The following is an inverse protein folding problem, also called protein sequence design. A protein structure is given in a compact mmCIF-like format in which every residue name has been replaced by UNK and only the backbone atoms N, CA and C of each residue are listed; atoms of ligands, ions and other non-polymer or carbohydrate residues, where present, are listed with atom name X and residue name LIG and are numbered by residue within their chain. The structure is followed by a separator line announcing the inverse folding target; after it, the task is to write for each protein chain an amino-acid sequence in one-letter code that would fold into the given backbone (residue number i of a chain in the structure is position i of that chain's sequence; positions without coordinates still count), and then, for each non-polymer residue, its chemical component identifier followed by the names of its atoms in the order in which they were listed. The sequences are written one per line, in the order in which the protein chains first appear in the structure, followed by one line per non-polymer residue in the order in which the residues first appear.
data_IF_633641536186
#
_entry.id   IF_633641536186
#
_cell.length_a   1.000
_cell.length_b   1.000
_cell.length_c   1.000
_cell.angle_alpha   90.00
_cell.angle_beta   90.00
_cell.angle_gamma   90.00
#
_symmetry.space_group_name_H-M   'P 1'
#
loop_
_entity.id
_entity.type
_entity.pdbx_description
1 polymer ?
#
# COMPACT_ATOMS: atom_id res chain seq x y z
N UNK A 1 -5.20 34.31 -4.18
CA UNK A 1 -4.18 33.66 -5.05
C UNK A 1 -2.88 32.97 -3.98
N UNK A 2 -3.06 31.69 -4.28
CA UNK A 2 -1.62 30.86 -3.77
C UNK A 2 -0.53 31.36 -5.06
N UNK A 3 0.67 31.36 -4.47
CA UNK A 3 1.80 31.48 -6.09
C UNK A 3 1.91 30.15 -6.37
N UNK A 4 1.66 30.04 -7.58
CA UNK A 4 1.87 28.53 -8.03
C UNK A 4 3.23 28.12 -7.85
N UNK A 5 3.20 26.66 -7.20
CA UNK A 5 4.40 26.38 -6.75
C UNK A 5 5.51 25.91 -8.12
N UNK A 6 6.63 26.48 -7.87
CA UNK A 6 7.85 26.16 -8.65
C UNK A 6 8.01 24.51 -8.82
N UNK A 7 8.45 23.90 -9.61
CA UNK A 7 8.28 22.56 -10.32
C UNK A 7 9.98 22.63 -10.15
N UNK A 8 10.82 21.43 -10.08
CA UNK A 8 12.10 21.26 -10.83
C UNK A 8 12.10 19.71 -11.33
N UNK A 9 12.90 19.60 -12.09
CA UNK A 9 12.92 18.09 -12.89
C UNK A 9 14.37 17.32 -11.94
N UNK A 10 14.05 16.18 -11.59
CA UNK A 10 15.26 15.38 -11.48
C UNK A 10 15.26 13.20 -11.76
N UNK A 11 15.87 13.35 -12.70
CA UNK A 11 16.14 11.72 -13.24
C UNK A 11 16.51 10.64 -11.85
N UNK A 12 15.70 9.68 -11.68
CA UNK A 12 16.80 8.80 -10.66
C UNK A 12 16.12 7.43 -10.96
N UNK A 13 16.87 6.34 -10.99
CA UNK A 13 16.74 5.41 -11.83
C UNK A 13 15.69 5.20 -12.65
N UNK A 14 16.19 6.10 -14.17
CA UNK A 14 15.47 5.89 -15.00
C UNK A 14 14.11 6.45 -15.10
N UNK A 15 13.82 7.26 -14.20
CA UNK A 15 12.06 7.64 -13.82
C UNK A 15 12.10 9.27 -13.50
N UNK A 16 12.00 9.95 -14.77
CA UNK A 16 12.07 11.91 -14.49
C UNK A 16 10.52 12.26 -13.42
N UNK A 17 11.41 12.35 -12.49
CA UNK A 17 10.31 13.17 -11.48
C UNK A 17 10.51 14.57 -11.50
N UNK A 18 9.07 15.20 -11.75
CA UNK A 18 8.82 16.61 -11.44
C UNK A 18 8.09 16.88 -10.48
N UNK A 19 8.86 17.45 -9.57
CA UNK A 19 8.08 17.97 -7.95
C UNK A 19 8.25 19.77 -7.39
N UNK A 20 7.48 20.20 -6.99
CA UNK A 20 7.66 21.37 -6.20
C UNK A 20 8.96 21.35 -5.37
N UNK A 21 9.68 22.66 -5.72
CA UNK A 21 10.75 23.05 -5.07
C UNK A 21 10.85 22.79 -2.98
N UNK A 22 9.72 22.48 -2.54
CA UNK A 22 9.92 22.28 -1.09
C UNK A 22 10.31 21.04 -1.09
N UNK A 23 10.07 20.02 -2.16
CA UNK A 23 10.68 18.49 -1.45
C UNK A 23 11.85 18.00 -2.33
N UNK A 24 13.28 18.32 -1.47
CA UNK A 24 14.18 18.38 -1.79
C UNK A 24 14.91 16.57 -1.37
N UNK A 25 15.71 16.13 -1.70
CA UNK A 25 16.43 15.31 -1.86
C UNK A 25 15.89 13.72 -2.11
N UNK A 26 15.39 13.66 -3.46
CA UNK A 26 14.61 12.62 -3.57
C UNK A 26 15.80 11.22 -3.44
N UNK A 27 15.01 10.24 -3.42
CA UNK A 27 15.89 8.90 -3.06
C UNK A 27 14.91 8.32 -3.17
N UNK A 28 15.31 7.07 -4.25
CA UNK A 28 14.39 6.17 -4.87
C UNK A 28 14.27 4.93 -3.52
N UNK A 29 13.36 4.64 -3.22
CA UNK A 29 13.02 3.52 -1.33
C UNK A 29 12.03 2.26 -2.17
N UNK A 30 11.62 2.77 -3.50
CA UNK A 30 10.49 1.32 -3.75
C UNK A 30 9.76 1.59 -5.35
N UNK A 31 9.98 0.75 -6.16
CA UNK A 31 8.91 0.43 -7.25
C UNK A 31 8.31 -0.66 -7.50
N UNK A 32 7.25 -0.88 -8.32
CA UNK A 32 6.13 -1.81 -8.31
C UNK A 32 5.36 -1.57 -9.47
N UNK A 33 4.30 -2.36 -9.82
CA UNK A 33 3.77 -2.26 -11.01
C UNK A 33 2.99 -1.53 -11.23
N UNK A 34 2.40 -0.19 -10.42
CA UNK A 34 1.60 0.71 -10.45
C UNK A 34 2.58 2.25 -9.53
N UNK A 35 3.07 2.22 -9.54
CA UNK A 35 4.19 3.25 -8.95
C UNK A 35 5.51 3.14 -8.49
N UNK A 36 6.23 4.37 -8.62
CA UNK A 36 7.50 4.29 -7.81
C UNK A 36 7.71 5.64 -6.50
N UNK A 37 8.17 4.89 -5.66
CA UNK A 37 8.39 6.14 -4.09
C UNK A 37 9.91 6.06 -4.09
N UNK A 38 9.76 7.60 -3.82
CA UNK A 38 10.53 8.41 -3.20
C UNK A 38 10.69 8.33 -2.23
N UNK A 39 11.22 8.79 -1.24
CA UNK A 39 12.08 9.81 0.33
C UNK A 39 12.54 11.17 -0.02
N UNK A 40 11.88 11.78 0.28
CA UNK A 40 12.24 13.66 0.04
C UNK A 40 12.24 13.86 1.95
N UNK A 41 13.20 15.09 1.46
CA UNK A 41 12.65 16.44 2.81
C UNK A 41 11.96 17.49 2.53
N UNK A 42 10.84 17.18 3.07
CA UNK A 42 9.67 18.72 2.83
C UNK A 42 10.81 19.86 3.71
N UNK A 43 10.65 21.01 2.80
CA UNK A 43 11.72 22.20 3.15
C UNK A 43 11.09 22.47 4.36
N UNK A 44 9.66 22.99 4.26
CA UNK A 44 8.51 23.73 4.77
C UNK A 44 8.62 23.23 6.03
N UNK A 45 9.13 22.27 6.54
CA UNK A 45 8.71 21.39 8.32
C UNK A 45 10.07 20.53 8.38
N UNK A 46 10.80 20.46 7.70
CA UNK A 46 11.80 19.60 7.47
C UNK A 46 11.77 18.36 7.60
N UNK A 47 10.28 17.82 7.43
CA UNK A 47 10.09 16.52 7.55
C UNK A 47 10.55 15.81 6.97
N UNK A 48 10.50 14.45 6.57
CA UNK A 48 10.97 13.68 5.64
C UNK A 48 9.83 12.92 5.41
N UNK A 49 9.48 12.82 3.79
CA UNK A 49 7.79 12.05 3.44
C UNK A 49 8.45 11.06 2.60
N UNK A 50 7.24 10.45 1.86
CA UNK A 50 7.45 9.38 0.73
C UNK A 50 6.52 9.93 -0.54
N UNK A 51 6.68 10.24 -1.30
CA UNK A 51 6.32 11.03 -2.69
C UNK A 51 6.06 9.30 -3.64
N UNK A 52 4.39 9.22 -3.82
CA UNK A 52 4.70 7.98 -4.80
C UNK A 52 4.35 8.97 -6.01
N UNK A 53 4.84 8.37 -7.64
CA UNK A 53 4.56 9.00 -8.66
C UNK A 53 3.89 7.83 -9.33
N UNK A 54 2.91 7.95 -9.06
CA UNK A 54 1.40 7.09 -10.33
C UNK A 54 2.48 6.46 -11.72
N UNK A 55 1.97 5.57 -12.25
CA UNK A 55 2.53 5.05 -13.42
C UNK A 55 1.25 5.41 -14.32
N UNK A 56 1.52 6.29 -15.49
CA UNK A 56 0.71 6.40 -16.46
C UNK A 56 -0.56 6.12 -16.06
N UNK A 57 -1.64 6.93 -15.00
CA UNK A 57 -2.49 6.79 -14.09
C UNK A 57 -3.83 7.19 -14.95
N UNK A 58 -3.79 8.02 -16.34
CA UNK A 58 -4.76 8.19 -17.69
C UNK A 58 -4.52 7.34 -18.50
N UNK A 59 -3.59 5.88 -18.47
CA UNK A 59 -4.06 5.39 -20.11
C UNK A 59 -4.68 4.27 -20.34
N UNK A 60 -5.51 4.29 -19.31
CA UNK A 60 -6.72 3.53 -19.45
C UNK A 60 -7.88 4.34 -18.00
N UNK A 61 -8.98 3.57 -19.26
CA UNK A 61 -10.38 3.81 -17.63
C UNK A 61 -9.98 2.76 -16.33
N UNK A 62 -9.25 2.00 -16.31
CA UNK A 62 -9.02 1.25 -15.27
C UNK A 62 -8.03 1.50 -14.40
N UNK A 63 -6.84 2.34 -15.24
CA UNK A 63 -5.60 2.90 -14.30
C UNK A 63 -6.55 4.08 -13.71
N UNK A 64 -7.08 4.90 -14.26
CA UNK A 64 -7.84 6.24 -13.63
C UNK A 64 -8.78 5.29 -12.61
N UNK A 65 -9.70 4.63 -12.43
CA UNK A 65 -10.34 4.48 -11.72
C UNK A 65 -9.92 3.87 -10.46
N UNK A 66 -8.55 2.99 -10.70
CA UNK A 66 -7.95 2.69 -9.31
C UNK A 66 -6.81 4.03 -8.57
N UNK A 67 -6.72 5.24 -9.87
CA UNK A 67 -5.78 6.63 -9.03
C UNK A 67 -6.78 6.86 -8.12
N UNK A 68 -8.33 7.18 -9.08
CA UNK A 68 -9.25 7.98 -8.29
C UNK A 68 -9.61 7.10 -6.70
N UNK A 69 -9.29 5.40 -6.97
CA UNK A 69 -10.19 4.99 -5.70
C UNK A 69 -8.87 5.20 -4.38
N UNK A 70 -7.46 4.88 -4.80
CA UNK A 70 -6.72 4.63 -4.04
C UNK A 70 -6.39 6.09 -3.04
N UNK A 71 -6.51 7.29 -3.99
CA UNK A 71 -6.79 8.71 -3.37
C UNK A 71 -7.63 8.95 -2.83
N UNK A 72 -9.09 9.33 -3.17
CA UNK A 72 -10.43 8.77 -1.99
C UNK A 72 -10.30 8.41 -0.94
N UNK A 73 -9.48 7.35 -0.78
CA UNK A 73 -9.43 6.20 0.13
C UNK A 73 -8.25 7.01 1.42
N UNK A 74 -7.16 6.99 0.61
CA UNK A 74 -5.91 8.12 1.19
C UNK A 74 -6.56 8.83 2.20
N UNK A 75 -7.66 9.71 1.04
CA UNK A 75 -8.00 11.18 1.66
C UNK A 75 -8.92 11.18 3.01
N UNK A 76 -9.35 10.22 2.88
CA UNK A 76 -10.57 9.67 4.32
C UNK A 76 -9.95 9.14 4.93
N UNK A 77 -9.13 8.40 5.45
CA UNK A 77 -8.52 7.59 6.20
C UNK A 77 -7.42 8.06 6.95
N UNK A 78 -8.02 8.40 8.23
CA UNK A 78 -7.27 8.98 9.61
C UNK A 78 -7.47 8.35 11.08
N UNK A 79 -6.09 7.40 10.70
CA UNK A 79 -6.25 6.33 11.85
C UNK A 79 -4.45 5.78 12.04
N UNK A 80 -4.18 5.74 13.20
CA UNK A 80 -2.61 5.91 13.17
C UNK A 80 -2.05 4.73 12.72
N UNK A 81 -2.67 3.86 12.30
CA UNK A 81 -2.17 2.27 11.99
C UNK A 81 -2.85 2.16 10.15
N UNK A 82 -2.93 3.06 9.88
CA UNK A 82 -3.61 3.24 8.53
C UNK A 82 -2.52 4.69 8.33
N UNK A 83 -1.91 4.29 6.63
CA UNK A 83 -1.09 5.40 5.90
C UNK A 83 -1.99 6.54 5.53
N UNK A 84 -1.67 7.91 6.06
CA UNK A 84 -2.52 8.93 5.59
C UNK A 84 -2.14 10.05 4.44
N UNK A 85 -2.85 10.84 3.71
CA UNK A 85 -2.39 11.50 3.00
C UNK A 85 -1.67 13.09 3.18
N UNK A 86 -0.51 13.07 3.20
CA UNK A 86 -0.19 14.69 3.36
C UNK A 86 -0.89 15.69 2.16
N UNK A 87 -0.26 15.78 0.58
CA UNK A 87 -0.35 16.25 -0.08
C UNK A 87 -0.21 15.83 -1.17
N UNK A 88 -1.17 16.53 -2.63
CA UNK A 88 -1.11 15.88 -3.89
C UNK A 88 -0.87 16.66 -4.44
N UNK A 89 0.02 16.73 -5.99
CA UNK A 89 0.03 17.73 -6.69
C UNK A 89 0.45 16.86 -8.35
N UNK A 90 -0.07 17.46 -9.25
CA UNK A 90 0.60 17.53 -10.76
C UNK A 90 1.28 18.54 -11.12
N UNK A 91 2.32 18.17 -12.01
CA UNK A 91 3.08 19.49 -12.44
C UNK A 91 2.46 20.31 -13.82
N UNK A 92 1.13 18.88 -14.13
CA UNK A 92 0.32 19.77 -15.58
C UNK A 92 -0.92 21.32 -15.25
N UNK A 93 -1.23 22.06 -15.93
CA UNK A 93 -1.39 23.12 -15.99
C UNK A 93 -2.69 22.53 -16.20
N UNK A 94 -2.76 22.30 -16.93
CA UNK A 94 -4.79 22.11 -17.50
C UNK A 94 -4.74 20.32 -17.34
N UNK A 95 -6.30 19.82 -17.04
CA UNK A 95 -6.61 18.42 -17.27
C UNK A 95 -5.78 17.55 -18.33
N UNK A 96 -5.76 18.52 -19.81
CA UNK A 96 -5.52 17.56 -20.88
C UNK A 96 -4.10 17.51 -21.04
N UNK A 97 -3.08 18.20 -20.15
CA UNK A 97 -1.80 18.14 -20.00
C UNK A 97 -1.41 17.03 -19.05
N UNK A 98 -2.37 16.67 -18.01
CA UNK A 98 -2.08 15.31 -16.83
C UNK A 98 -1.72 14.64 -17.37
N UNK A 99 -0.42 14.09 -17.62
CA UNK A 99 0.03 13.14 -17.33
C UNK A 99 0.52 12.27 -15.82
N UNK A 100 1.23 12.96 -15.40
CA UNK A 100 1.45 12.20 -14.13
C UNK A 100 1.12 13.00 -12.91
N UNK A 101 0.76 11.97 -11.66
CA UNK A 101 -0.30 12.23 -10.72
C UNK A 101 1.13 11.74 -9.41
N UNK A 102 0.89 12.52 -8.22
CA UNK A 102 1.60 12.13 -7.37
C UNK A 102 1.32 12.27 -5.72
N UNK A 103 1.35 11.37 -5.00
CA UNK A 103 0.87 11.25 -3.76
C UNK A 103 1.64 11.29 -2.54
N UNK A 104 1.74 12.59 -1.69
CA UNK A 104 2.85 12.50 -0.70
C UNK A 104 1.83 12.08 0.93
N UNK A 105 2.73 11.23 1.68
CA UNK A 105 2.53 10.62 2.73
C UNK A 105 3.72 10.60 3.61
N UNK A 106 2.93 10.36 4.87
CA UNK A 106 4.17 9.90 5.71
C UNK A 106 5.36 8.94 5.30
N UNK A 107 6.33 9.57 5.79
CA UNK A 107 8.11 8.09 5.59
C UNK A 107 7.98 7.61 6.69
N UNK A 108 8.16 6.15 6.16
CA UNK A 108 8.16 4.84 7.05
C UNK A 108 9.71 4.54 6.65
N UNK A 109 10.02 4.04 7.68
CA UNK A 109 11.71 3.26 7.63
C UNK A 109 11.60 1.83 6.60
N UNK A 110 10.81 0.88 6.97
CA UNK A 110 11.05 -0.05 5.86
C UNK A 110 9.73 -0.76 6.01
N UNK A 111 9.26 -2.22 5.35
CA UNK A 111 8.22 -2.89 5.15
C UNK A 111 8.55 -4.03 6.18
N UNK A 112 7.58 -5.16 6.66
CA UNK A 112 7.65 -6.24 7.82
C UNK A 112 8.36 -7.39 6.15
N UNK A 113 8.43 -6.92 5.03
CA UNK A 113 9.10 -8.10 3.87
C UNK A 113 10.67 -7.99 3.95
N UNK A 114 10.78 -6.96 4.43
CA UNK A 114 12.54 -6.63 4.55
C UNK A 114 12.65 -6.32 6.05
N UNK A 115 11.95 -6.74 6.72
CA UNK A 115 12.73 -6.86 8.10
C UNK A 115 12.65 -8.48 8.35
N UNK A 116 14.12 -8.66 8.84
CA UNK A 116 14.35 -10.33 8.46
C UNK A 116 15.22 -10.54 10.08
N UNK A 117 15.11 -11.94 10.14
CA UNK A 117 14.90 -12.22 11.96
C UNK A 117 14.01 -12.47 12.25
N UNK A 118 14.47 -12.96 13.43
CA UNK A 118 13.16 -14.06 14.57
C UNK A 118 12.47 -12.22 15.19
N UNK A 119 11.20 -12.62 15.62
CA UNK A 119 11.10 -11.28 16.27
C UNK A 119 10.34 -12.09 17.41
N UNK A 120 10.77 -10.83 18.44
CA UNK A 120 10.19 -11.41 19.79
C UNK A 120 9.03 -11.72 19.53
N UNK A 121 8.40 -12.13 20.76
CA UNK A 121 6.96 -12.88 21.29
C UNK A 121 5.99 -11.52 20.76
N UNK A 122 6.73 -10.23 21.76
CA UNK A 122 6.37 -8.72 21.84
C UNK A 122 5.99 -8.32 20.90
N UNK A 123 7.40 -8.56 20.13
CA UNK A 123 6.88 -7.47 18.72
C UNK A 123 6.27 -8.29 17.99
N UNK A 124 5.91 -9.66 18.07
CA UNK A 124 5.11 -10.40 17.10
C UNK A 124 3.45 -9.27 17.47
N UNK A 125 2.86 -9.90 18.87
CA UNK A 125 2.01 -9.26 19.61
C UNK A 125 1.71 -7.89 19.23
N UNK A 126 2.75 -7.05 19.57
CA UNK A 126 2.54 -5.87 18.71
C UNK A 126 1.92 -5.47 18.12
N UNK A 127 2.49 -5.85 16.67
CA UNK A 127 2.47 -5.74 15.67
C UNK A 127 1.08 -6.32 14.86
N UNK A 128 0.80 -7.13 15.63
CA UNK A 128 -0.59 -7.72 14.98
C UNK A 128 -1.74 -7.17 15.37
N UNK A 129 -1.70 -6.75 16.80
CA UNK A 129 -2.49 -5.67 17.08
C UNK A 129 -2.09 -4.40 16.96
N UNK A 130 -1.56 -3.88 16.16
CA UNK A 130 -1.58 -2.81 15.26
C UNK A 130 -2.40 -3.08 13.89
N UNK A 131 -2.18 -4.13 13.00
CA UNK A 131 -2.78 -4.72 12.43
C UNK A 131 -4.70 -4.65 12.56
N UNK A 132 -4.67 -5.11 13.34
CA UNK A 132 -5.91 -5.26 13.28
C UNK A 132 -6.88 -4.48 14.21
N UNK A 133 -5.98 -3.31 14.61
CA UNK A 133 -6.73 -1.79 15.29
C UNK A 133 -6.88 -1.26 13.40
N UNK A 134 -5.66 -1.04 12.89
CA UNK A 134 -5.86 -0.59 11.46
C UNK A 134 -7.00 -1.50 10.75
N UNK A 135 -7.48 -2.84 10.56
CA UNK A 135 -8.42 -3.28 10.14
C UNK A 135 -9.63 -3.02 10.80
N UNK A 136 -9.75 -2.73 11.83
CA UNK A 136 -11.25 -2.73 12.07
C UNK A 136 -11.17 -1.54 11.81
N UNK A 137 -10.58 -0.32 11.75
CA UNK A 137 -11.07 1.05 11.44
C UNK A 137 -11.42 0.97 9.85
N UNK A 138 -10.65 0.54 9.03
CA UNK A 138 -10.89 -0.09 7.31
C UNK A 138 -12.24 -0.61 7.39
N UNK A 139 -12.15 -1.62 8.42
CA UNK A 139 -14.06 -2.45 7.97
C UNK A 139 -15.03 -1.46 8.53
N UNK A 140 -14.51 -0.78 10.06
CA UNK A 140 -15.59 -0.08 9.89
C UNK A 140 -16.37 0.95 8.73
N UNK A 141 -15.52 0.89 8.08
CA UNK A 141 -15.81 2.28 6.97
C UNK A 141 -16.49 1.43 5.43
N UNK A 142 -16.63 0.18 5.91
CA UNK A 142 -17.44 -0.66 4.31
C UNK A 142 -16.09 -1.25 3.63
N UNK A 143 -15.05 -0.97 3.87
CA UNK A 143 -13.67 -1.24 2.99
C UNK A 143 -13.13 -2.38 2.87
N UNK A 144 -12.58 -3.42 2.21
CA UNK A 144 -12.11 -4.74 1.96
C UNK A 144 -10.80 -4.18 1.47
N UNK A 145 -9.80 -4.42 2.35
CA UNK A 145 -8.27 -4.18 1.42
C UNK A 145 -8.00 -5.11 0.51
N UNK A 146 -7.99 -6.58 0.66
CA UNK A 146 -7.63 -7.50 -0.26
C UNK A 146 -6.63 -8.12 -0.54
N UNK A 147 -5.74 -7.25 -0.30
CA UNK A 147 -3.91 -7.18 -0.57
C UNK A 147 -2.95 -6.80 0.35
N UNK A 148 -3.35 -7.51 2.11
CA UNK A 148 -2.51 -7.53 2.95
C UNK A 148 -1.49 -8.42 2.60
N UNK A 149 -0.32 -8.25 2.57
CA UNK A 149 0.65 -9.07 2.57
C UNK A 149 1.95 -8.03 3.21
N UNK A 150 3.02 -8.91 3.37
CA UNK A 150 4.42 -7.92 4.50
C UNK A 150 5.01 -7.07 3.92
N UNK A 151 4.71 -6.48 2.60
CA UNK A 151 5.12 -5.26 1.50
C UNK A 151 4.66 -4.55 1.76
N UNK A 152 3.07 -4.65 2.38
CA UNK A 152 2.21 -2.94 2.10
C UNK A 152 1.80 -3.27 3.74
N UNK A 153 3.07 -3.60 5.06
CA UNK A 153 2.39 -2.87 6.53
C UNK A 153 4.26 -2.81 6.09
N UNK A 154 4.24 -1.33 6.48
CA UNK A 154 5.15 -0.25 6.86
C UNK A 154 5.52 -0.04 8.27
N UNK A 155 6.69 -0.29 8.78
CA UNK A 155 6.99 -0.42 9.97
C UNK A 155 8.24 0.79 10.17
N UNK A 156 8.40 1.27 11.26
CA UNK A 156 9.45 2.61 11.61
C UNK A 156 10.19 1.45 12.55
N UNK A 157 11.06 2.63 12.85
CA UNK A 157 12.26 1.78 14.66
C UNK A 157 11.64 1.79 15.24
N UNK A 158 10.75 2.08 15.89
CA UNK A 158 9.92 1.73 17.23
C UNK A 158 8.68 0.92 17.17
N UNK A 159 8.65 -0.07 16.03
CA UNK A 159 7.78 -1.00 15.62
C UNK A 159 6.23 -0.69 15.12
N UNK A 160 6.03 0.71 15.01
CA UNK A 160 4.84 1.37 14.45
C UNK A 160 4.33 1.12 13.47
N UNK A 161 3.27 0.74 13.41
CA UNK A 161 2.78 -0.38 12.18
C UNK A 161 1.72 0.61 11.36
N UNK A 162 1.98 1.11 9.83
CA UNK A 162 1.02 1.49 9.05
C UNK A 162 0.23 0.77 7.70
N UNK A 163 -0.86 0.11 7.96
CA UNK A 163 -1.26 -0.52 6.56
C UNK A 163 -1.07 0.84 5.39
N UNK A 164 -0.67 0.04 4.50
CA UNK A 164 -0.52 0.74 3.00
C UNK A 164 -1.31 0.31 1.66
N UNK A 165 -1.44 1.07 0.48
CA UNK A 165 -2.00 0.52 -0.56
C UNK A 165 -2.94 0.06 -0.83
N UNK A 166 -4.21 0.84 -0.95
CA UNK A 166 -5.79 0.71 -0.97
C UNK A 166 -5.80 0.68 -2.67
N UNK A 167 -5.15 0.86 -3.54
CA UNK A 167 -5.24 0.55 -5.05
C UNK A 167 -6.14 -0.86 -5.99
N UNK A 168 -5.91 -2.04 -4.42
CA UNK A 168 -6.86 -3.19 -4.92
C UNK A 168 -8.07 -3.16 -3.40
N UNK A 169 -8.46 -2.26 -2.93
CA UNK A 169 -9.66 -2.09 -2.00
C UNK A 169 -10.73 -2.22 -2.70
N UNK A 170 -11.63 -2.38 -1.99
CA UNK A 170 -13.08 -2.20 -2.61
C UNK A 170 -14.34 -2.18 -1.51
N UNK A 171 -15.15 -1.06 -1.59
CA UNK A 171 -15.97 -1.50 -0.67
C UNK A 171 -17.44 -2.69 -0.76
N UNK A 172 -17.44 -3.12 0.35
CA UNK A 172 -18.52 -4.41 0.96
C UNK A 172 -19.45 -4.92 -0.71
N UNK A 173 -19.99 -3.43 -1.34
CA UNK A 173 -20.80 -3.45 -1.78
C UNK A 173 -20.37 -3.49 -3.35
N UNK A 174 -19.27 -4.15 -3.66
CA UNK A 174 -18.67 -3.95 -4.92
C UNK A 174 -18.70 -5.37 -5.70
N UNK A 175 -18.84 -5.32 -6.95
CA UNK A 175 -18.72 -6.24 -7.60
C UNK A 175 -17.07 -6.63 -7.55
N UNK A 176 -17.01 -8.08 -7.89
CA UNK A 176 -15.55 -8.18 -7.56
C UNK A 176 -14.52 -8.84 -8.51
N UNK A 177 -13.55 -8.43 -8.81
CA UNK A 177 -12.60 -8.57 -9.79
C UNK A 177 -11.11 -9.29 -9.59
N UNK A 178 -11.05 -10.51 -10.04
CA UNK A 178 -9.49 -11.04 -9.79
C UNK A 178 -8.59 -10.29 -10.96
N UNK A 179 -7.24 -10.14 -10.24
CA UNK A 179 -5.74 -9.22 -10.90
C UNK A 179 -4.88 -10.13 -10.00
N UNK A 180 -3.91 -10.61 -11.06
CA UNK A 180 -2.53 -10.96 -10.40
C UNK A 180 -1.46 -10.28 -9.84
N UNK A 181 -1.06 -10.56 -8.08
CA UNK A 181 -0.05 -10.31 -7.47
C UNK A 181 -0.04 -11.40 -6.63
N UNK A 182 1.47 -11.44 -5.67
CA UNK A 182 1.37 -12.61 -4.69
C UNK A 182 0.41 -12.70 -4.21
N UNK A 183 -0.33 -13.98 -4.48
CA UNK A 183 -1.20 -14.82 -4.20
C UNK A 183 -1.00 -15.50 -2.10
N UNK A 184 0.06 -15.83 -1.78
CA UNK A 184 0.26 -16.42 -0.30
C UNK A 184 -0.67 -15.86 0.39
N UNK A 185 -0.71 -15.05 0.72
CA UNK A 185 -1.39 -14.12 1.84
C UNK A 185 -3.04 -14.10 1.63
N UNK A 186 -3.66 -14.56 0.60
CA UNK A 186 -5.25 -14.19 -0.02
C UNK A 186 -5.95 -15.43 0.42
N UNK A 187 -6.98 -15.38 0.73
CA UNK A 187 -7.67 -16.11 1.43
C UNK A 187 -8.44 -17.10 0.37
N UNK A 188 -8.73 -18.48 0.76
CA UNK A 188 -9.06 -19.53 -0.68
C UNK A 188 -10.28 -18.77 -1.23
N UNK A 189 -11.50 -18.21 -0.58
CA UNK A 189 -12.79 -17.16 -1.69
C UNK A 189 -12.01 -16.70 -2.56
N UNK A 190 -10.64 -15.69 -2.33
CA UNK A 190 -10.68 -14.54 -2.69
C UNK A 190 -9.84 -14.97 -4.16
N UNK A 191 -8.89 -16.28 -3.98
CA UNK A 191 -8.40 -16.87 -4.80
C UNK A 191 -9.55 -17.68 -5.65
N UNK A 192 -10.53 -18.46 -5.64
CA UNK A 192 -11.18 -19.23 -6.21
C UNK A 192 -12.47 -18.10 -7.13
N UNK A 193 -11.80 -16.64 -6.53
CA UNK A 193 -13.39 -16.17 -7.64
C UNK A 193 -14.82 -16.10 -6.41
N UNK A 194 -14.52 -16.30 -5.45
CA UNK A 194 -16.12 -16.90 -5.05
C UNK A 194 -16.87 -15.24 -4.93
N UNK A 195 -18.06 -15.16 -5.83
CA UNK A 195 -18.81 -13.62 -6.00
C UNK A 195 -18.70 -12.69 -4.65
N UNK A 196 -19.02 -13.87 -3.36
CA UNK A 196 -19.19 -13.38 -2.45
C UNK A 196 -18.16 -13.69 -1.19
N UNK A 197 -17.33 -12.67 -0.87
CA UNK A 197 -16.38 -12.57 0.56
C UNK A 197 -16.41 -11.04 1.42
N UNK A 198 -16.33 -11.55 2.36
CA UNK A 198 -16.61 -10.44 3.43
C UNK A 198 -15.05 -9.65 4.07
N UNK A 199 -15.02 -8.61 4.79
CA UNK A 199 -14.30 -8.32 5.46
C UNK A 199 -12.84 -9.77 6.28
N UNK A 200 -13.99 -10.68 6.19
CA UNK A 200 -12.72 -11.46 6.82
C UNK A 200 -11.50 -11.85 6.19
N UNK A 201 -11.55 -11.69 4.69
CA UNK A 201 -10.59 -12.20 3.79
C UNK A 201 -9.43 -11.36 4.33
N UNK A 202 -9.02 -10.50 4.91
CA UNK A 202 -8.10 -9.32 5.48
C UNK A 202 -8.06 -9.88 6.70
N UNK A 203 -8.64 -10.42 7.34
CA UNK A 203 -7.96 -11.44 8.82
C UNK A 203 -7.21 -12.66 8.14
N UNK A 204 -7.55 -12.97 7.28
CA UNK A 204 -6.62 -14.64 6.69
C UNK A 204 -5.47 -13.98 6.53
N UNK A 205 -5.37 -12.96 6.20
CA UNK A 205 -3.80 -12.29 5.21
C UNK A 205 -3.43 -12.04 6.88
N UNK A 206 -3.71 -11.70 8.14
CA UNK A 206 -3.58 -11.39 8.84
C UNK A 206 -2.82 -12.43 9.51
N UNK A 207 -3.50 -13.74 9.44
CA UNK A 207 -3.02 -14.82 10.41
C UNK A 207 -1.73 -15.65 9.55
N UNK A 208 -1.70 -15.46 7.96
CA UNK A 208 -0.39 -15.68 7.03
C UNK A 208 0.49 -15.28 7.40
N UNK A 209 0.52 -13.77 7.80
CA UNK A 209 1.56 -13.02 8.21
C UNK A 209 2.21 -13.04 9.51
N UNK A 210 1.58 -13.24 10.58
CA UNK A 210 1.85 -13.42 11.73
C UNK A 210 2.34 -14.94 11.90
N UNK A 211 1.98 -15.78 11.22
CA UNK A 211 2.42 -17.54 11.31
C UNK A 211 3.87 -16.86 10.35
N UNK A 212 4.01 -16.21 9.27
CA UNK A 212 5.69 -16.26 8.98
C UNK A 212 6.30 -15.44 9.91
N UNK A 213 6.13 -14.27 10.60
CA UNK A 213 6.85 -13.41 11.44
C UNK A 213 6.85 -14.57 12.39
N UNK A 214 6.04 -15.58 13.03
CA UNK A 214 7.07 -16.41 13.62
C UNK A 214 7.60 -17.35 13.75
N UNK A 215 7.42 -17.65 12.18
CA UNK A 215 8.23 -19.44 11.95
C UNK A 215 9.30 -19.16 10.25
N UNK A 216 9.11 -17.82 10.68
CA UNK A 216 10.32 -16.78 9.62
C UNK A 216 9.97 -17.55 7.84
N UNK A 217 9.02 -18.04 8.16
CA UNK A 217 8.58 -18.96 6.57
C UNK A 217 7.57 -18.87 6.16
N UNK A 218 7.08 -17.80 4.58
CA UNK A 218 6.04 -17.89 4.10
C UNK A 218 4.98 -19.02 4.49
N UNK A 219 3.82 -19.21 4.99
CA UNK A 219 2.96 -20.29 5.51
C UNK A 219 2.01 -20.95 4.13
N UNK A 220 1.76 -20.48 3.28
CA UNK A 220 2.00 -21.21 2.12
C UNK A 220 2.06 -20.85 0.48
N UNK A 221 3.75 -21.07 0.41
CA UNK A 221 4.02 -20.63 -0.83
C UNK A 221 3.94 -21.63 -1.87
N UNK A 222 3.03 -21.15 -2.84
CA UNK A 222 2.95 -22.25 -3.91
C UNK A 222 3.24 -21.09 -5.14
N UNK A 223 3.68 -21.98 -6.08
CA UNK A 223 4.11 -21.53 -7.90
C UNK A 223 3.16 -20.86 -7.98
N UNK A 224 2.14 -21.41 -8.10
CA UNK A 224 0.82 -20.99 -8.67
C UNK A 224 -0.39 -20.86 -7.99
N UNK A 225 -1.59 -20.39 -8.18
CA UNK A 225 -3.04 -20.24 -7.44
C UNK A 225 -3.50 -21.36 -7.15
N UNK A 226 -3.33 -22.36 -7.70
CA UNK A 226 -4.21 -23.58 -7.38
C UNK A 226 -3.40 -24.40 -6.48
N UNK A 227 -1.87 -24.44 -6.33
CA UNK A 227 -1.26 -24.98 -5.44
C UNK A 227 -1.34 -24.49 -3.98
N UNK A 228 -1.37 -23.13 -4.21
CA UNK A 228 -1.38 -22.48 -2.86
C UNK A 228 -2.72 -22.48 -2.49
N UNK A 229 -4.11 -22.55 -2.69
CA UNK A 229 -5.49 -23.06 -2.39
C UNK A 229 -5.62 -24.05 -2.32
N UNK A 230 -4.93 -25.15 -2.42
CA UNK A 230 -4.81 -26.78 -1.94
C UNK A 230 -4.07 -26.84 -0.89
N UNK A 231 -2.80 -26.15 -0.52
CA UNK A 231 -2.48 -26.26 0.09
C UNK A 231 -2.91 -25.22 1.57
N UNK A 232 -3.61 -24.52 1.81
CA UNK A 232 -4.37 -24.09 2.51
C UNK A 232 -5.90 -24.71 2.58
N UNK A 233 -6.26 -25.58 1.34
CA UNK A 233 -7.40 -26.22 1.87
C UNK A 233 -6.90 -28.12 2.70
N UNK A 234 -5.56 -28.30 2.75
CA UNK A 234 -5.33 -29.00 3.39
C UNK A 234 -5.15 -28.87 4.95
N UNK A 235 -4.36 -27.91 5.47
CA UNK A 235 -4.46 -27.13 6.66
C UNK A 235 -5.70 -26.76 7.53
N UNK A 236 -6.84 -27.12 6.91
CA UNK A 236 -8.00 -26.53 7.90
C UNK A 236 -8.68 -27.48 8.44
#
# INVERSE_FOLDING_TARGET
MEARAHFYREEINSTMWEVPEKFTRLKQIGTGAYGSVCSSINEKNKEKVAIKKLHRPFQSEIFAKRAYRELRLLKHMKHENVIGLIDVFSPATTLDEMQDFYLVMPYMFTDLSKVRGHLTEDKVQFLVYQMLCGLRYIHKAGIIHRDLKPGNLAVNQDCELKILDFGLARSTDAEMTGYVVTRWYRAPEVILNWMHYTQTVDIWSVGCIMAEMINGKTLFKGRDCILSSALSMYWT
#
